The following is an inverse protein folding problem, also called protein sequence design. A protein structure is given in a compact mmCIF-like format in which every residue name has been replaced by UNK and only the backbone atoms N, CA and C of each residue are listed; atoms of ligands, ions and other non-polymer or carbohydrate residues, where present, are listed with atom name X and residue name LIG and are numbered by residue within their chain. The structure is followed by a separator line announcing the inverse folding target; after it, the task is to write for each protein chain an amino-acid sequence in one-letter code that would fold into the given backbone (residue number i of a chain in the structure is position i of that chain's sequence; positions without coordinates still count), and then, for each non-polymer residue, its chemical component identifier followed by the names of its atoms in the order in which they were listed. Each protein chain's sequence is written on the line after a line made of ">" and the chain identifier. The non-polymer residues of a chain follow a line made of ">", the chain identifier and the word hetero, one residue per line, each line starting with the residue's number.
data_IF_779071586934
#
_entry.id   IF_779071586934
#
_cell.length_a   1.000
_cell.length_b   1.000
_cell.length_c   1.000
_cell.angle_alpha   90.00
_cell.angle_beta   90.00
_cell.angle_gamma   90.00
#
_symmetry.space_group_name_H-M   'P 1'
#
loop_
_entity.id
_entity.type
_entity.pdbx_description
1 polymer ?
#
# COMPACT_ATOMS: atom_id res chain seq x y z
N UNK A 1 14.47 -25.41 -6.83
CA UNK A 1 13.15 -24.52 -7.27
C UNK A 1 12.20 -24.89 -7.29
N UNK A 2 11.38 -25.08 -5.55
CA UNK A 2 9.70 -25.65 -5.73
C UNK A 2 9.09 -24.05 -5.78
N UNK A 3 7.91 -24.33 -6.87
CA UNK A 3 7.23 -23.56 -7.24
C UNK A 3 5.64 -24.36 -5.91
N UNK A 4 4.81 -23.08 -6.04
CA UNK A 4 3.91 -23.56 -4.87
C UNK A 4 3.35 -24.91 -5.42
N UNK A 5 2.49 -25.71 -4.29
CA UNK A 5 2.05 -26.54 -4.83
C UNK A 5 0.57 -25.92 -5.68
N UNK A 6 -0.32 -26.81 -6.27
CA UNK A 6 -1.21 -26.46 -7.49
C UNK A 6 -1.74 -25.76 -6.99
N UNK A 7 -2.69 -26.15 -5.57
CA UNK A 7 -3.75 -26.00 -4.88
C UNK A 7 -3.55 -24.32 -4.63
N UNK A 8 -2.49 -24.28 -4.09
CA UNK A 8 -2.19 -22.72 -3.73
C UNK A 8 -2.25 -21.54 -4.92
N UNK A 9 -2.39 -22.59 -5.77
CA UNK A 9 -2.48 -21.29 -7.04
C UNK A 9 -4.08 -20.48 -7.68
N UNK A 10 -4.90 -21.57 -7.14
CA UNK A 10 -6.26 -20.98 -6.88
C UNK A 10 -6.93 -19.86 -6.16
N UNK A 11 -6.53 -19.87 -4.97
CA UNK A 11 -6.62 -18.74 -4.00
C UNK A 11 -6.17 -17.29 -4.41
N UNK A 12 -6.78 -16.48 -4.83
CA UNK A 12 -7.16 -14.75 -5.37
C UNK A 12 -5.94 -14.29 -4.52
N UNK A 13 -6.18 -14.50 -3.19
CA UNK A 13 -4.75 -13.46 -1.87
C UNK A 13 -3.72 -13.60 -2.49
N UNK A 14 -3.47 -15.35 -2.93
CA UNK A 14 -1.76 -15.34 -3.63
C UNK A 14 -1.01 -14.67 -4.81
N UNK A 15 -2.27 -14.60 -5.63
CA UNK A 15 -1.69 -13.63 -6.84
C UNK A 15 -1.84 -12.56 -6.48
N UNK A 16 -3.07 -11.62 -5.88
CA UNK A 16 -3.20 -10.61 -5.63
C UNK A 16 -2.12 -9.76 -4.39
N UNK A 17 -0.96 -10.82 -3.46
CA UNK A 17 -0.31 -10.81 -2.97
C UNK A 17 0.99 -9.84 -3.17
N UNK A 18 0.86 -8.37 -2.69
CA UNK A 18 1.76 -7.04 -3.03
C UNK A 18 3.50 -7.84 -2.93
N UNK A 19 4.45 -7.53 -3.99
CA UNK A 19 5.37 -7.14 -4.37
C UNK A 19 6.53 -6.36 -3.34
N UNK A 20 6.96 -6.59 -1.90
CA UNK A 20 7.26 -5.99 -1.00
C UNK A 20 9.30 -5.12 -1.57
N UNK A 21 9.34 -4.00 -2.06
CA UNK A 21 10.57 -3.42 -2.62
C UNK A 21 11.17 -2.64 -1.98
N UNK A 22 12.14 -2.77 -0.87
CA UNK A 22 12.98 -1.51 -0.23
C UNK A 22 13.90 -1.07 -0.89
N UNK A 23 13.37 0.28 -1.27
CA UNK A 23 15.00 1.34 -1.72
C UNK A 23 16.43 1.40 -0.94
N UNK A 24 17.27 1.36 -1.08
CA UNK A 24 18.43 1.47 -0.50
C UNK A 24 19.19 2.39 -1.43
N UNK A 25 19.39 3.12 -0.71
CA UNK A 25 19.95 4.58 -0.90
C UNK A 25 21.30 4.20 -1.23
N UNK A 26 22.05 4.28 -1.97
CA UNK A 26 23.38 4.37 -2.15
C UNK A 26 23.70 5.95 -2.15
N UNK A 27 24.79 6.14 -1.30
CA UNK A 27 24.79 7.91 -1.14
C UNK A 27 26.05 7.57 -2.49
N UNK A 28 25.53 8.79 -3.15
CA UNK A 28 25.71 9.18 -4.43
C UNK A 28 25.48 8.46 -5.68
N UNK A 29 24.67 8.47 -6.44
CA UNK A 29 24.49 8.63 -8.17
C UNK A 29 23.58 9.17 -8.39
N UNK A 30 23.39 10.72 -9.26
CA UNK A 30 22.46 11.26 -9.96
C UNK A 30 21.49 10.92 -10.71
N UNK A 31 20.49 10.44 -10.62
CA UNK A 31 19.49 10.07 -11.75
C UNK A 31 18.07 10.91 -11.78
N UNK A 32 17.94 11.58 -12.61
CA UNK A 32 16.86 12.42 -12.81
C UNK A 32 15.71 12.16 -12.35
N UNK A 33 14.60 12.54 -11.41
CA UNK A 33 13.36 12.04 -10.79
C UNK A 33 12.79 12.40 -12.43
N UNK A 34 11.62 11.97 -12.55
CA UNK A 34 10.69 12.14 -13.75
C UNK A 34 9.94 13.39 -13.24
N UNK A 35 10.41 14.63 -13.66
CA UNK A 35 9.65 15.25 -13.82
C UNK A 35 8.99 16.22 -12.63
N UNK A 36 9.85 16.44 -11.65
CA UNK A 36 9.42 17.49 -10.43
C UNK A 36 9.98 19.34 -11.33
N UNK A 37 9.36 19.88 -11.57
CA UNK A 37 9.73 21.34 -12.10
C UNK A 37 10.19 22.07 -11.15
N UNK A 38 11.54 22.54 -11.34
CA UNK A 38 12.17 23.50 -10.51
C UNK A 38 12.42 24.28 -9.68
N UNK A 39 13.68 23.79 -8.82
CA UNK A 39 14.63 24.87 -8.57
C UNK A 39 16.11 24.61 -8.33
N UNK A 40 16.65 25.48 -8.33
CA UNK A 40 18.20 25.17 -8.78
C UNK A 40 19.09 25.26 -7.81
N UNK A 41 19.97 24.10 -8.41
CA UNK A 41 21.14 23.87 -7.78
C UNK A 41 22.86 25.16 -7.78
N UNK A 42 23.82 24.97 -7.31
CA UNK A 42 24.72 23.65 -6.72
C UNK A 42 25.79 24.41 -5.75
N UNK A 43 26.53 23.97 -4.82
CA UNK A 43 28.13 23.14 -4.49
C UNK A 43 28.23 22.78 -3.60
N UNK A 44 29.84 21.76 -3.22
CA UNK A 44 30.70 21.34 -2.63
C UNK A 44 30.37 19.89 -2.25
N UNK A 45 30.90 19.05 -3.64
CA UNK A 45 31.29 17.39 -3.40
C UNK A 45 33.12 17.64 -3.37
N UNK A 46 33.82 17.05 -2.11
CA UNK A 46 34.79 16.41 -2.81
C UNK A 46 35.23 16.31 -0.83
N UNK A 47 35.94 14.64 -0.91
CA UNK A 47 36.32 14.10 -0.01
C UNK A 47 35.48 13.64 0.71
N UNK A 48 35.16 11.47 0.82
CA UNK A 48 34.68 11.26 2.16
C UNK A 48 34.47 9.53 1.33
N UNK A 49 35.65 8.98 0.54
CA UNK A 49 35.71 7.98 -0.37
C UNK A 49 36.14 7.02 0.38
N UNK A 50 36.21 7.09 1.76
CA UNK A 50 36.87 5.42 2.39
C UNK A 50 35.94 4.89 3.22
N UNK A 51 35.46 6.44 4.52
CA UNK A 51 34.38 6.18 4.99
C UNK A 51 32.90 5.84 4.78
N UNK A 52 32.69 5.86 3.66
CA UNK A 52 30.99 5.11 2.89
C UNK A 52 31.15 3.61 2.42
N UNK A 53 32.39 3.43 2.88
CA UNK A 53 32.14 1.64 1.94
C UNK A 53 31.89 0.75 2.69
N UNK A 54 32.44 0.98 4.08
CA UNK A 54 32.34 0.45 5.24
C UNK A 54 30.84 1.23 5.95
N UNK A 55 30.12 2.35 6.07
CA UNK A 55 28.64 2.06 6.59
C UNK A 55 27.60 1.80 5.36
N UNK A 56 27.91 1.64 3.98
CA UNK A 56 27.04 1.11 3.21
C UNK A 56 27.04 -0.47 3.67
N UNK A 57 28.12 -1.16 3.94
CA UNK A 57 28.06 -2.63 4.05
C UNK A 57 27.15 -2.66 5.50
N UNK A 58 27.43 -2.08 6.79
CA UNK A 58 26.34 -2.15 7.70
C UNK A 58 25.04 -1.69 7.60
N UNK A 59 24.57 -1.06 6.31
CA UNK A 59 23.50 -0.46 5.89
C UNK A 59 22.55 -1.58 5.32
N UNK A 60 23.21 -2.44 4.17
CA UNK A 60 22.44 -3.53 3.65
C UNK A 60 22.29 -5.05 4.62
N UNK A 61 22.70 -5.31 5.74
CA UNK A 61 23.02 -5.73 6.55
C UNK A 61 21.40 -5.92 7.53
N UNK A 62 20.99 -4.56 7.58
CA UNK A 62 20.14 -3.98 7.87
C UNK A 62 18.70 -4.19 7.32
N UNK A 63 18.74 -4.79 6.09
CA UNK A 63 17.42 -5.14 5.71
C UNK A 63 16.91 -6.71 5.76
N UNK A 64 16.02 -6.49 6.90
CA UNK A 64 15.06 -7.46 7.59
C UNK A 64 14.08 -7.75 6.83
N UNK A 65 13.67 -9.19 6.37
CA UNK A 65 11.98 -9.10 5.61
C UNK A 65 11.15 -9.23 6.54
N UNK A 66 10.02 -8.47 5.98
CA UNK A 66 8.41 -8.75 6.56
C UNK A 66 8.22 -10.35 7.95
N UNK A 67 8.21 -10.08 8.91
CA UNK A 67 8.46 -10.48 9.67
C UNK A 67 6.76 -11.68 10.77
N UNK A 68 7.00 -12.12 10.73
CA UNK A 68 6.10 -12.67 11.80
C UNK A 68 5.75 -12.32 13.56
N UNK A 69 4.84 -11.99 13.72
CA UNK A 69 4.95 -11.75 15.23
C UNK A 69 4.38 -12.31 16.61
N UNK A 70 5.70 -11.93 17.27
CA UNK A 70 5.07 -13.06 18.81
C UNK A 70 5.77 -11.84 20.00
N UNK A 71 5.48 -12.64 20.84
CA UNK A 71 6.00 -11.85 21.96
C UNK A 71 7.15 -12.18 22.64
N UNK A 72 8.42 -11.42 22.86
CA UNK A 72 9.30 -11.50 23.43
C UNK A 72 8.83 -12.02 25.33
N UNK A 73 10.52 -11.78 25.74
CA UNK A 73 10.34 -12.94 27.15
C UNK A 73 9.99 -11.09 28.03
N UNK A 74 9.79 -10.09 27.79
CA UNK A 74 9.72 -9.01 28.18
C UNK A 74 7.70 -9.00 27.69
N UNK A 75 7.00 -9.94 27.04
CA UNK A 75 5.70 -9.28 26.76
C UNK A 75 5.36 -8.37 25.72
N UNK A 76 6.58 -8.28 24.74
CA UNK A 76 6.76 -7.00 24.12
C UNK A 76 6.40 -7.91 22.64
N UNK A 77 5.18 -7.03 21.78
CA UNK A 77 4.99 -7.47 20.33
C UNK A 77 6.21 -7.14 19.21
N UNK A 78 7.18 -8.19 18.78
CA UNK A 78 8.42 -8.25 18.01
C UNK A 78 7.78 -8.79 16.58
N UNK A 79 8.66 -8.44 15.26
CA UNK A 79 8.57 -8.58 14.36
C UNK A 79 9.81 -9.85 14.06
N UNK A 80 9.66 -11.30 13.84
CA UNK A 80 10.36 -12.16 14.03
C UNK A 80 11.06 -12.18 11.93
N UNK A 81 12.46 -11.99 11.60
CA UNK A 81 12.59 -12.01 10.89
C UNK A 81 13.05 -13.46 9.71
N UNK A 82 13.35 -14.21 10.65
CA UNK A 82 13.63 -15.63 10.84
C UNK A 82 12.09 -16.33 9.94
N UNK A 83 10.96 -16.06 10.59
CA UNK A 83 9.66 -16.65 10.11
C UNK A 83 9.00 -15.60 9.21
N UNK A 84 8.98 -15.09 7.58
CA UNK A 84 8.70 -14.11 7.10
C UNK A 84 7.14 -14.15 6.87
N UNK A 85 6.11 -13.20 6.98
CA UNK A 85 5.27 -12.89 7.40
C UNK A 85 4.33 -11.75 6.93
N UNK A 86 3.36 -11.91 5.92
CA UNK A 86 2.40 -10.81 5.28
C UNK A 86 0.50 -11.51 6.20
N UNK A 87 0.17 -10.91 6.64
CA UNK A 87 -1.08 -11.14 7.04
C UNK A 87 -2.42 -10.43 6.20
N UNK A 88 -3.25 -11.54 5.21
CA UNK A 88 -4.47 -11.07 4.48
C UNK A 88 -5.72 -11.58 5.01
N UNK A 89 -6.59 -10.36 4.65
CA UNK A 89 -7.85 -10.89 4.68
C UNK A 89 -9.00 -10.56 3.73
N UNK A 90 -9.75 -11.16 3.03
CA UNK A 90 -10.66 -10.65 2.39
C UNK A 90 -12.07 -10.37 3.00
N UNK A 91 -12.47 -9.39 2.51
CA UNK A 91 -13.50 -8.65 3.11
C UNK A 91 -15.03 -7.99 1.95
N UNK A 92 -15.97 -8.23 2.16
CA UNK A 92 -16.87 -7.11 1.20
C UNK A 92 -16.74 -5.24 1.94
N UNK A 93 -17.33 -4.84 1.01
CA UNK A 93 -16.95 -2.95 1.50
C UNK A 93 -18.35 -2.68 0.41
N UNK A 94 -19.54 -1.62 1.24
CA UNK A 94 -19.98 -0.99 0.55
C UNK A 94 -19.98 -0.30 -0.24
N UNK A 95 -19.77 1.03 -1.73
CA UNK A 95 -19.32 2.22 -1.55
C UNK A 95 -20.27 2.20 -2.50
N UNK A 96 -20.45 3.59 -2.79
CA UNK A 96 -21.51 4.56 -3.31
C UNK A 96 -22.81 3.29 -3.74
N UNK A 97 -23.05 3.16 -2.61
CA UNK A 97 -24.61 2.07 -3.12
C UNK A 97 -24.01 0.75 -3.54
N UNK A 98 -22.62 0.14 -3.77
CA UNK A 98 -22.10 -0.82 -4.45
C UNK A 98 -21.78 -1.97 -3.40
N UNK A 99 -21.64 -3.44 -3.72
CA UNK A 99 -20.73 -4.26 -3.01
C UNK A 99 -19.29 -4.12 -3.99
N UNK A 100 -18.44 -4.11 -2.96
CA UNK A 100 -17.17 -4.51 -3.67
C UNK A 100 -16.18 -5.77 -2.91
N UNK A 101 -15.28 -6.22 -3.93
CA UNK A 101 -14.51 -7.32 -2.82
C UNK A 101 -13.02 -6.09 -2.54
N UNK A 102 -12.85 -5.83 -1.24
CA UNK A 102 -11.43 -6.24 -1.00
C UNK A 102 -10.88 -7.12 -0.03
N UNK A 103 -9.07 -6.80 -0.26
CA UNK A 103 -8.18 -7.54 -0.13
C UNK A 103 -7.40 -6.20 0.91
N UNK A 104 -6.86 -7.06 2.12
CA UNK A 104 -6.39 -6.27 2.98
C UNK A 104 -4.78 -7.05 3.48
N UNK A 105 -3.99 -6.41 3.40
CA UNK A 105 -2.75 -6.58 3.57
C UNK A 105 -2.14 -5.99 4.71
N UNK A 106 -1.21 -6.40 5.57
CA UNK A 106 -0.38 -6.14 6.82
C UNK A 106 0.83 -7.05 7.25
N UNK A 107 1.82 -6.36 7.47
CA UNK A 107 2.87 -6.34 7.60
C UNK A 107 4.17 -5.83 8.71
N UNK A 108 4.81 -6.31 9.08
CA UNK A 108 5.69 -5.87 10.20
C UNK A 108 7.37 -5.87 9.52
N UNK A 109 7.83 -4.95 10.27
CA UNK A 109 9.33 -4.89 10.28
C UNK A 109 10.08 -4.94 11.87
N UNK A 110 11.08 -5.85 11.85
CA UNK A 110 11.96 -5.39 13.41
C UNK A 110 12.60 -4.11 12.62
N UNK A 111 12.25 -3.16 13.63
CA UNK A 111 12.66 -1.41 14.28
C UNK A 111 14.12 -1.74 15.06
N UNK A 112 14.61 -0.64 14.92
CA UNK A 112 16.13 -0.40 16.01
C UNK A 112 15.61 -0.30 17.11
N UNK A 113 15.92 -0.59 18.26
CA UNK A 113 15.55 -0.51 19.85
C UNK A 113 13.89 -1.28 20.33
N UNK A 114 13.92 -2.42 18.85
CA UNK A 114 13.11 -3.53 19.54
C UNK A 114 11.23 -2.52 19.10
N UNK A 115 11.49 -1.33 18.16
CA UNK A 115 10.57 -0.87 17.51
C UNK A 115 9.83 -1.48 16.47
N UNK A 116 8.81 -1.57 16.17
CA UNK A 116 7.22 -2.38 15.42
C UNK A 116 7.28 -1.46 14.65
N UNK A 117 7.59 -1.37 12.90
CA UNK A 117 7.08 -1.05 12.15
C UNK A 117 5.73 -1.89 11.38
N UNK A 118 4.84 -0.85 11.40
CA UNK A 118 3.41 -1.62 10.56
C UNK A 118 3.09 -1.24 9.54
N UNK A 119 3.29 -1.79 7.84
CA UNK A 119 2.84 -1.10 6.92
C UNK A 119 1.48 -1.80 6.41
N UNK A 120 0.57 -1.37 5.60
CA UNK A 120 -0.72 -1.95 5.06
C UNK A 120 -0.86 -1.73 3.89
N UNK A 121 -1.55 -2.38 3.09
CA UNK A 121 -2.30 -2.16 2.01
C UNK A 121 -4.01 -2.59 1.69
N UNK A 122 -4.52 -1.91 1.60
CA UNK A 122 -6.06 -2.64 0.85
C UNK A 122 -6.05 -1.66 -0.61
N UNK A 123 -6.63 -3.25 -1.03
CA UNK A 123 -7.02 -3.20 -2.54
C UNK A 123 -8.51 -3.34 -2.63
N UNK A 124 -9.32 -2.24 -3.18
CA UNK A 124 -10.69 -2.72 -3.73
C UNK A 124 -10.48 -3.16 -5.10
N UNK A 125 -11.34 -4.22 -5.47
CA UNK A 125 -11.58 -4.76 -6.49
C UNK A 125 -12.81 -4.41 -7.20
N UNK A 126 -12.96 -4.01 -8.50
CA UNK A 126 -13.57 -3.14 -9.35
C UNK A 126 -14.83 -4.72 -9.77
N UNK A 127 -15.98 -4.08 -10.19
CA UNK A 127 -16.88 -4.90 -11.02
C UNK A 127 -16.39 -6.20 -11.96
N UNK A 128 -15.31 -6.21 -12.50
CA UNK A 128 -14.86 -6.77 -13.66
C UNK A 128 -13.69 -7.97 -13.13
N UNK A 129 -13.50 -7.93 -11.12
CA UNK A 129 -12.43 -8.69 -11.17
C UNK A 129 -10.97 -7.43 -10.27
N UNK A 130 -10.70 -6.64 -11.26
CA UNK A 130 -9.30 -6.45 -11.50
C UNK A 130 -9.61 -4.90 -10.70
N UNK A 131 -8.07 -4.80 -9.53
CA UNK A 131 -7.93 -3.52 -8.68
C UNK A 131 -8.52 -2.62 -9.32
N UNK A 132 -9.23 -1.34 -8.68
CA UNK A 132 -9.60 -0.12 -8.89
C UNK A 132 -9.20 0.98 -7.93
N UNK A 133 -8.69 0.60 -6.90
CA UNK A 133 -7.95 2.04 -5.61
C UNK A 133 -7.24 0.63 -4.73
N UNK A 134 -6.11 1.40 -4.23
CA UNK A 134 -5.20 0.66 -3.28
C UNK A 134 -5.39 1.86 -2.53
N UNK A 135 -5.53 1.45 -0.74
CA UNK A 135 -5.24 2.48 0.32
C UNK A 135 -4.16 2.02 0.90
N UNK A 136 -2.93 3.12 1.02
CA UNK A 136 -1.78 2.91 2.00
C UNK A 136 -2.33 2.96 3.72
N UNK A 137 -1.95 2.38 4.45
CA UNK A 137 -2.40 2.05 5.69
C UNK A 137 -0.74 3.49 6.02
N UNK A 138 -1.30 4.53 6.55
CA UNK A 138 0.42 5.04 7.60
C UNK A 138 0.24 5.51 8.78
N UNK A 139 1.15 4.34 9.34
CA UNK A 139 0.98 4.63 10.95
C UNK A 139 0.99 6.47 11.35
N UNK A 140 -0.17 6.86 12.61
CA UNK A 140 -0.05 8.08 12.83
C UNK A 140 1.45 7.99 14.02
N UNK A 141 2.16 9.03 13.58
CA UNK A 141 3.04 10.02 14.21
C UNK A 141 3.11 10.84 15.77
N UNK A 142 3.94 9.76 16.40
CA UNK A 142 3.11 10.58 17.75
C UNK A 142 3.52 11.83 18.20
N UNK A 143 3.86 12.95 17.21
CA UNK A 143 3.65 14.08 17.04
C UNK A 143 3.21 14.80 16.02
N UNK A 144 2.38 14.34 15.45
CA UNK A 144 1.38 15.22 14.10
C UNK A 144 0.46 15.45 14.60
N UNK A 145 0.02 17.39 14.73
CA UNK A 145 -0.45 18.28 15.55
C UNK A 145 -1.54 17.85 14.09
N UNK A 146 -1.38 17.50 12.96
CA UNK A 146 -2.04 17.99 11.65
C UNK A 146 -2.19 16.32 11.38
N UNK A 147 -3.90 15.91 11.01
CA UNK A 147 -4.65 14.68 10.49
C UNK A 147 -3.64 14.44 9.43
N UNK A 148 -3.32 13.41 8.53
CA UNK A 148 -2.64 13.10 7.46
C UNK A 148 -3.43 12.89 6.16
N UNK A 149 -3.55 13.11 5.29
CA UNK A 149 -4.14 12.84 4.52
C UNK A 149 -4.06 11.40 4.45
N UNK A 150 -5.67 10.87 4.04
CA UNK A 150 -5.31 9.24 3.82
C UNK A 150 -4.84 9.24 2.23
N UNK A 151 -3.74 8.42 1.99
CA UNK A 151 -3.36 8.68 0.82
C UNK A 151 -3.67 7.35 0.42
N UNK A 152 -4.36 7.54 -1.18
CA UNK A 152 -4.63 6.15 -2.38
C UNK A 152 -3.82 6.46 -3.30
N UNK A 153 -4.02 5.14 -4.62
CA UNK A 153 -3.86 4.91 -5.77
C UNK A 153 -4.88 4.70 -6.26
N UNK A 154 -5.27 5.08 -7.64
CA UNK A 154 -6.06 4.43 -8.49
C UNK A 154 -5.99 4.25 -9.69
N UNK A 155 -6.58 3.56 -10.42
CA UNK A 155 -6.48 3.17 -11.31
C UNK A 155 -7.30 3.71 -12.61
N UNK A 156 -6.49 3.70 -13.88
CA UNK A 156 -6.74 4.73 -15.01
C UNK A 156 -8.14 5.07 -15.57
N UNK A 157 -8.84 3.30 -15.45
CA UNK A 157 -10.69 3.23 -15.65
C UNK A 157 -10.94 4.34 -14.83
N UNK A 158 -10.06 4.14 -13.25
CA UNK A 158 -11.14 4.84 -12.24
C UNK A 158 -10.88 6.21 -12.59
N UNK A 159 -10.01 6.67 -12.71
CA UNK A 159 -9.78 7.94 -13.30
C UNK A 159 -10.45 8.83 -14.40
N UNK A 160 -10.46 7.99 -15.44
CA UNK A 160 -11.09 8.46 -16.71
C UNK A 160 -13.07 9.00 -16.31
N UNK A 161 -12.76 7.38 -15.39
CA UNK A 161 -14.51 7.38 -15.19
C UNK A 161 -15.03 8.99 -14.38
N UNK A 162 -13.99 8.89 -13.48
CA UNK A 162 -14.45 10.12 -12.20
C UNK A 162 -14.39 11.44 -13.07
N UNK A 163 -13.29 11.72 -14.18
CA UNK A 163 -13.28 13.19 -14.96
C UNK A 163 -14.44 12.75 -15.65
N UNK A 164 -14.82 12.02 -16.47
CA UNK A 164 -16.15 11.89 -16.99
C UNK A 164 -17.44 12.34 -15.85
N UNK A 165 -17.37 11.97 -14.74
CA UNK A 165 -18.52 12.21 -13.93
C UNK A 165 -18.71 13.88 -12.75
N UNK A 166 -17.37 13.66 -12.29
CA UNK A 166 -16.99 14.84 -11.71
C UNK A 166 -16.31 15.97 -12.27
N UNK A 167 -16.24 16.07 -13.92
CA UNK A 167 -14.62 17.12 -14.38
C UNK A 167 -13.74 16.45 -14.45
N UNK A 168 -12.68 17.82 -14.86
CA UNK A 168 -11.01 17.29 -15.50
C UNK A 168 -10.59 17.72 -13.38
N UNK A 169 -9.62 17.82 -13.48
CA UNK A 169 -8.67 17.94 -12.42
C UNK A 169 -8.64 19.62 -12.04
N UNK A 170 -8.73 19.60 -11.02
CA UNK A 170 -8.86 21.03 -10.50
C UNK A 170 -7.36 21.99 -11.02
N UNK A 171 -6.95 21.49 -10.26
CA UNK A 171 -5.14 21.99 -10.99
C UNK A 171 -4.26 20.74 -11.45
N UNK A 172 -3.24 21.35 -11.67
CA UNK A 172 -1.86 20.75 -12.38
C UNK A 172 -1.61 19.17 -11.69
N UNK A 173 -1.80 19.46 -10.07
CA UNK A 173 -1.30 18.54 -8.93
C UNK A 173 -2.49 17.71 -9.32
N UNK A 174 -3.45 17.69 -9.18
CA UNK A 174 -4.62 17.20 -8.51
C UNK A 174 -5.35 15.72 -9.62
N UNK A 175 -5.98 14.74 -9.08
CA UNK A 175 -6.97 13.57 -9.75
C UNK A 175 -8.01 14.36 -9.82
N UNK A 176 -8.62 13.71 -11.16
CA UNK A 176 -10.42 14.09 -10.77
C UNK A 176 -10.89 12.56 -10.16
N UNK A 177 -9.91 11.82 -9.78
CA UNK A 177 -10.91 11.11 -8.41
C UNK A 177 -10.73 11.64 -7.20
N UNK A 178 -10.24 12.84 -7.16
CA UNK A 178 -10.52 13.54 -5.76
C UNK A 178 -11.36 14.39 -5.42
N UNK A 179 -12.15 14.19 -3.90
CA UNK A 179 -13.21 15.22 -3.75
C UNK A 179 -12.92 16.21 -2.91
N UNK A 180 -12.87 17.50 -2.62
CA UNK A 180 -12.54 18.53 -2.55
C UNK A 180 -13.66 19.26 -1.17
N UNK A 181 -14.43 18.78 -1.08
CA UNK A 181 -15.52 18.98 -0.12
C UNK A 181 -15.57 18.40 1.08
N UNK A 182 -14.67 17.27 1.34
CA UNK A 182 -14.56 16.76 2.64
C UNK A 182 -13.25 17.44 3.37
N UNK A 183 -13.20 17.98 4.30
CA UNK A 183 -12.13 18.21 5.68
C UNK A 183 -11.39 16.70 5.88
N UNK A 184 -10.28 16.65 6.42
CA UNK A 184 -9.57 15.36 6.16
C UNK A 184 -8.88 15.13 5.28
N UNK A 185 -8.69 15.51 3.91
CA UNK A 185 -8.73 14.65 2.22
C UNK A 185 -7.86 13.62 1.83
N UNK A 186 -8.42 12.78 1.49
CA UNK A 186 -8.01 11.47 0.58
C UNK A 186 -7.42 12.28 -0.29
N UNK A 187 -5.28 11.94 -0.72
CA UNK A 187 -5.30 12.14 -1.93
C UNK A 187 -4.60 11.41 -2.97
N UNK A 188 -4.97 11.41 -3.84
CA UNK A 188 -4.57 10.35 -5.08
C UNK A 188 -3.04 10.67 -5.13
N UNK A 189 -2.01 9.97 -5.03
CA UNK A 189 -0.67 10.30 -5.51
C UNK A 189 -0.50 9.57 -6.83
N UNK A 190 -1.01 8.18 -7.12
CA UNK A 190 -0.89 8.04 -8.56
C UNK A 190 -1.48 7.10 -9.33
N UNK A 191 -1.72 6.95 -10.41
CA UNK A 191 -2.49 6.32 -11.40
C UNK A 191 -1.98 5.04 -12.04
N UNK A 192 -2.66 4.18 -11.41
CA UNK A 192 -2.05 2.82 -11.64
C UNK A 192 -2.71 2.49 -13.45
N UNK A 193 -1.55 1.90 -14.40
CA UNK A 193 -2.23 1.11 -15.35
C UNK A 193 -3.57 0.19 -15.09
N UNK A 194 -4.36 -0.01 -16.10
CA UNK A 194 -5.19 -0.77 -15.78
C UNK A 194 -4.64 -1.77 -16.69
N UNK A 195 -4.46 -3.16 -15.69
CA UNK A 195 -3.84 -4.43 -16.00
C UNK A 195 -4.84 -5.67 -15.58
N UNK A 196 -4.55 -6.88 -16.70
CA UNK A 196 -4.01 -8.30 -15.79
C UNK A 196 -3.67 -8.59 -14.77
N UNK A 197 -4.27 -7.73 -13.22
CA UNK A 197 -3.41 -7.78 -12.40
C UNK A 197 -4.10 -8.94 -11.35
N UNK A 198 -4.21 -10.22 -12.24
CA UNK A 198 -4.45 -11.43 -11.05
C UNK A 198 -2.52 -11.02 -10.18
N UNK A 199 -1.82 -10.78 -10.26
CA UNK A 199 -0.38 -10.73 -9.66
C UNK A 199 0.20 -9.05 -8.94
N UNK A 200 -0.78 -9.10 -7.52
CA UNK A 200 -1.00 -7.61 -6.59
C UNK A 200 0.53 -6.52 -7.11
N UNK A 201 0.38 -5.41 -6.58
CA UNK A 201 1.15 -4.69 -7.02
C UNK A 201 2.78 -4.19 -6.23
N UNK A 202 3.69 -4.05 -7.21
CA UNK A 202 5.12 -3.85 -6.36
C UNK A 202 4.71 -2.80 -5.45
N UNK A 203 5.21 -3.03 -4.06
CA UNK A 203 4.78 -1.45 -3.11
C UNK A 203 6.20 -1.05 -2.86
N UNK A 204 6.66 -0.10 -3.42
CA UNK A 204 7.92 0.41 -3.06
C UNK A 204 8.14 1.00 -1.07
N UNK A 205 9.19 0.72 -1.05
CA UNK A 205 9.33 1.22 0.46
C UNK A 205 10.44 1.76 0.82
N UNK A 206 10.63 3.22 1.27
CA UNK A 206 11.49 4.04 1.49
C UNK A 206 12.88 3.24 2.42
N UNK A 207 13.92 3.41 2.49
CA UNK A 207 14.81 2.65 2.89
C UNK A 207 15.08 3.12 4.20
N UNK A 208 14.57 4.56 4.88
CA UNK A 208 14.72 5.13 6.35
C UNK A 208 13.22 4.77 6.94
N UNK A 209 12.63 4.98 6.52
CA UNK A 209 11.25 5.33 7.52
C UNK A 209 10.18 4.06 6.91
N UNK A 210 10.18 3.14 6.46
CA UNK A 210 9.74 2.45 5.46
C UNK A 210 8.48 2.77 4.88
N UNK A 211 8.17 4.50 4.68
CA UNK A 211 7.00 4.56 4.20
C UNK A 211 6.87 4.31 2.80
N UNK A 212 5.65 3.64 2.24
CA UNK A 212 5.12 3.29 1.27
C UNK A 212 5.49 5.10 -0.07
N UNK A 213 6.15 5.32 -1.31
CA UNK A 213 6.79 6.00 -1.62
C UNK A 213 6.19 5.54 -3.34
N UNK A 214 5.62 4.69 -3.66
CA UNK A 214 4.99 4.26 -5.14
C UNK A 214 4.51 2.85 -4.78
N UNK A 215 3.43 2.59 -5.72
CA UNK A 215 3.32 1.32 -6.57
C UNK A 215 2.78 1.35 -7.59
N UNK A 216 3.46 0.64 -7.95
CA UNK A 216 3.44 -0.12 -9.52
C UNK A 216 2.70 -1.48 -10.43
N UNK A 217 2.14 -1.81 -11.02
CA UNK A 217 1.95 -2.87 -12.00
C UNK A 217 3.08 -3.86 -12.32
N UNK A 218 3.04 -4.96 -12.14
CA UNK A 218 4.28 -5.86 -12.28
C UNK A 218 4.53 -6.07 -13.61
N UNK A 219 3.43 -5.51 -14.16
CA UNK A 219 4.02 -5.49 -15.74
C UNK A 219 4.60 -4.31 -16.41
N UNK A 220 4.47 -3.27 -15.30
CA UNK A 220 5.40 -1.82 -16.00
C UNK A 220 6.58 -2.27 -15.92
N UNK A 221 8.00 -1.30 -15.99
CA UNK A 221 9.59 -1.38 -15.99
C UNK A 221 9.29 -1.09 -14.93
N UNK A 222 10.57 -1.77 -13.90
CA UNK A 222 10.61 -2.01 -12.52
C UNK A 222 11.66 -0.52 -12.65
N UNK A 223 11.67 0.14 -11.53
CA UNK A 223 11.82 0.82 -10.89
C UNK A 223 13.43 1.12 -10.26
N UNK A 224 14.05 0.21 -10.07
CA UNK A 224 15.12 -0.48 -9.40
C UNK A 224 16.34 -1.13 -10.90
N UNK A 225 18.01 -0.85 -10.97
CA UNK A 225 18.55 -1.35 -11.70
C UNK A 225 19.18 -3.08 -11.15
N UNK A 226 18.82 -2.79 -9.85
CA UNK A 226 19.73 -3.52 -9.10
C UNK A 226 18.51 -4.35 -8.14
N UNK A 227 18.61 -5.46 -7.93
CA UNK A 227 17.87 -6.79 -6.65
C UNK A 227 18.97 -6.93 -6.12
N UNK A 228 19.41 -6.31 -4.90
CA UNK A 228 20.65 -6.59 -3.68
C UNK A 228 20.59 -7.89 -3.05
N UNK A 229 18.94 -8.31 -2.68
CA UNK A 229 18.43 -9.50 -2.14
C UNK A 229 17.19 -9.34 -2.11
N UNK A 230 16.32 -11.29 -2.25
CA UNK A 230 15.03 -11.16 -2.45
C UNK A 230 14.97 -12.11 -1.38
N UNK A 231 13.67 -12.15 -0.87
CA UNK A 231 13.01 -12.66 0.30
C UNK A 231 11.47 -13.41 -0.37
N UNK A 232 11.21 -14.67 0.61
CA UNK A 232 9.79 -14.82 0.18
C UNK A 232 9.26 -14.10 1.37
N UNK A 233 7.99 -14.74 1.68
CA UNK A 233 6.80 -14.62 2.63
C UNK A 233 6.20 -15.58 2.60
N UNK A 234 4.89 -15.85 3.75
CA UNK A 234 3.84 -16.56 3.63
C UNK A 234 2.73 -15.81 4.24
N UNK A 235 1.55 -15.97 3.43
CA UNK A 235 0.39 -15.08 3.79
C UNK A 235 0.16 -16.15 4.69
N UNK A 236 -0.38 -15.31 5.49
CA UNK A 236 -1.02 -15.77 6.96
C UNK A 236 -2.46 -15.11 7.32
N UNK A 237 -3.40 -15.45 7.60
CA UNK A 237 -4.42 -14.90 7.96
C UNK A 237 -4.67 -14.50 8.86
N UNK A 238 -5.45 -13.50 8.58
CA UNK A 238 -5.35 -11.91 9.58
C UNK A 238 -5.91 -12.02 11.18
N UNK A 239 -6.72 -13.09 11.29
CA UNK A 239 -7.34 -13.55 12.43
C UNK A 239 -5.81 -13.97 13.29
N UNK A 240 -4.68 -14.84 13.26
CA UNK A 240 -3.63 -14.74 13.61
C UNK A 240 -2.99 -13.26 13.81
N UNK A 241 -3.31 -12.17 13.15
CA UNK A 241 -2.71 -11.24 13.98
C UNK A 241 -3.30 -10.67 14.95
N UNK A 242 -4.80 -10.71 15.41
CA UNK A 242 -5.77 -10.67 15.57
C UNK A 242 -5.67 -11.25 17.06
N UNK A 243 -4.71 -12.50 17.27
CA UNK A 243 -4.39 -12.99 18.51
C UNK A 243 -3.66 -11.61 19.44
N UNK A 244 -3.42 -11.20 18.92
CA UNK A 244 -2.17 -9.55 19.26
C UNK A 244 -2.68 -8.28 19.68
N UNK A 245 -4.00 -8.43 19.19
CA UNK A 245 -5.13 -7.59 19.50
C UNK A 245 -4.80 -5.96 20.70
N UNK A 246 -4.85 -6.89 21.62
CA UNK A 246 -4.29 -5.88 23.20
C UNK A 246 -3.09 -4.91 22.62
N UNK A 247 -1.75 -5.25 22.00
CA UNK A 247 -0.58 -5.04 21.78
C UNK A 247 -0.39 -4.29 20.37
N UNK A 248 -1.49 -4.45 19.70
CA UNK A 248 -1.66 -3.43 18.36
C UNK A 248 -2.05 -1.93 18.37
N UNK A 249 -1.09 -0.88 17.79
CA UNK A 249 -1.58 0.40 17.53
C UNK A 249 -3.08 0.70 17.11
N UNK A 250 -3.86 1.36 18.16
CA UNK A 250 -4.96 1.86 17.74
C UNK A 250 -5.80 1.65 16.33
N UNK A 251 -4.68 2.77 15.75
CA UNK A 251 -4.98 3.49 14.61
C UNK A 251 -4.36 2.28 13.62
N UNK A 252 -3.71 1.21 13.69
CA UNK A 252 -4.01 0.25 12.94
C UNK A 252 -4.75 -1.06 13.33
N UNK A 253 -5.57 -0.87 14.37
CA UNK A 253 -7.02 -1.87 14.81
C UNK A 253 -8.01 -0.86 13.74
N UNK A 254 -8.05 0.25 13.86
CA UNK A 254 -8.95 1.12 13.27
C UNK A 254 -9.25 0.74 11.99
N UNK A 255 -7.75 0.49 11.46
CA UNK A 255 -8.00 0.78 9.85
C UNK A 255 -7.59 -1.09 9.33
N UNK A 256 -7.61 -1.96 10.70
CA UNK A 256 -7.52 -3.25 10.05
C UNK A 256 -9.21 -3.83 10.17
N UNK A 257 -10.20 -3.56 11.31
CA UNK A 257 -11.49 -3.08 11.28
C UNK A 257 -12.58 -2.50 10.72
N UNK A 258 -11.81 -1.56 9.92
CA UNK A 258 -12.63 -0.37 8.71
C UNK A 258 -13.70 0.19 9.80
N UNK A 259 -13.04 0.64 11.07
CA UNK A 259 -13.49 1.74 11.60
C UNK A 259 -13.09 2.98 11.83
N UNK A 260 -11.95 2.90 10.97
CA UNK A 260 -11.55 4.07 10.24
C UNK A 260 -12.17 4.82 9.86
N UNK A 261 -12.49 6.18 9.58
CA UNK A 261 -13.07 6.88 8.83
C UNK A 261 -12.74 6.16 7.09
N UNK A 262 -11.92 5.87 6.91
CA UNK A 262 -11.32 5.16 5.46
C UNK A 262 -12.55 5.09 4.77
N UNK A 263 -13.12 3.69 5.17
CA UNK A 263 -13.75 2.63 4.11
C UNK A 263 -15.48 3.24 4.76
N UNK A 264 -16.02 3.98 5.48
CA UNK A 264 -17.15 4.67 5.46
C UNK A 264 -16.90 6.27 4.20
N UNK A 265 -15.40 6.85 4.52
CA UNK A 265 -14.85 8.28 3.75
C UNK A 265 -14.77 7.99 2.59
N UNK A 266 -13.96 6.67 2.07
CA UNK A 266 -13.78 6.95 0.37
C UNK A 266 -15.11 7.27 -0.56
N UNK A 267 -16.09 6.91 -0.38
CA UNK A 267 -17.43 7.24 -0.71
C UNK A 267 -17.65 9.13 -0.96
N UNK A 268 -17.32 9.40 0.38
CA UNK A 268 -17.38 11.02 0.52
C UNK A 268 -15.83 11.72 0.05
N UNK A 269 -14.91 10.88 -0.23
CA UNK A 269 -13.27 11.55 -0.43
C UNK A 269 -13.24 11.03 -1.45
N UNK A 270 -13.27 10.22 -2.47
CA UNK A 270 -13.74 10.12 -3.61
C UNK A 270 -14.51 10.03 -4.82
N UNK A 271 -14.25 11.07 -5.68
CA UNK A 271 -15.23 10.74 -6.67
C UNK A 271 -15.75 9.29 -7.64
N UNK A 272 -16.45 8.87 -6.95
CA UNK A 272 -17.07 7.62 -7.04
C UNK A 272 -17.65 7.36 -8.48
N UNK A 273 -17.38 6.58 -9.00
CA UNK A 273 -17.61 6.69 -11.07
C UNK A 273 -18.92 5.94 -11.21
N UNK A 274 -18.92 4.75 -10.19
CA UNK A 274 -19.59 3.49 -10.73
C UNK A 274 -20.98 4.20 -9.48
N UNK A 275 -21.90 4.34 -9.84
CA UNK A 275 -23.23 4.46 -9.44
C UNK A 275 -24.11 3.09 -8.62
N UNK A 276 -24.76 3.17 -7.90
CA UNK A 276 -25.64 1.69 -7.54
C UNK A 276 -25.90 1.28 -8.68
N UNK A 277 -25.51 -0.21 -8.54
CA UNK A 277 -26.49 -1.28 -9.58
C UNK A 277 -28.02 -0.67 -10.06
N UNK A 278 -28.28 -0.40 -10.67
CA UNK A 278 -30.14 -0.17 -10.50
C UNK A 278 -30.44 -1.38 -10.54
N UNK A 279 -31.23 -1.55 -9.74
CA UNK A 279 -31.89 -3.35 -9.18
C UNK A 279 -32.44 -3.13 -10.70
N UNK A 280 -32.86 -4.02 -11.39
CA UNK A 280 -33.20 -4.47 -12.61
C UNK A 280 -35.12 -4.50 -11.33
N UNK A 281 -36.15 -3.64 -12.20
CA UNK A 281 -37.49 -3.86 -11.57
C UNK A 281 -37.72 -5.24 -11.76
N UNK A 282 -37.91 -5.73 -10.29
CA UNK A 282 -38.31 -7.17 -10.78
C UNK A 282 -39.19 -7.19 -12.07
N UNK A 283 -39.20 -7.87 -12.59
CA UNK A 283 -40.20 -7.88 -13.72
C UNK A 283 -41.37 -8.48 -13.45
N UNK A 284 -42.55 -7.95 -12.89
CA UNK A 284 -43.56 -7.87 -12.15
C UNK A 284 -44.24 -8.71 -13.30
N UNK A 285 -44.19 -10.39 -12.91
CA UNK A 285 -45.08 -11.39 -13.67
C UNK A 285 -46.53 -10.84 -14.15
N UNK A 286 -46.48 -10.70 -15.47
CA UNK A 286 -47.85 -10.22 -15.88
C UNK A 286 -48.47 -11.30 -16.46
N UNK A 287 -49.74 -10.97 -16.05
CA UNK A 287 -51.04 -12.12 -14.87
C UNK A 287 -51.12 -13.14 -16.28
#
# INVERSE_FOLDING_TARGET
>A
MAFPRAEQAQRPEYALAPLIVREIEHGSSSHPAPRASTLATPRDALRHSQADASRNTETIERIAPPGALRLDDLDRLIADPADPAVYVRQSEVVLAGRRYTQFLYVWFHAGTRNRLYSQGLRMTLGPDGYPIVWEVFRPALPRATTERPHVVFVSESFEEAAERICGPPRNAEAFSAERTDHAGGTVVLDVLPDGPVPLGPYVYLRGTDLAVTALRCRCSPQRFDQVVRTFYYDLRPMEELLVYRAHLPPSLLSWIEGDEPGARSLDQQLCWPYPPAREKPLSSERP
#
